data_IF_581013217434
#
_entry.id   IF_581013217434
#
_cell.length_a   1.000
_cell.length_b   1.000
_cell.length_c   1.000
_cell.angle_alpha   90.00
_cell.angle_beta   90.00
_cell.angle_gamma   90.00
#
_symmetry.space_group_name_H-M   'P 1'
#
loop_
_entity.id
_entity.type
_entity.pdbx_description
1 polymer ?
#
# COMPACT_ATOMS: atom_id res chain seq x y z
N UNK A 1 13.38 29.04 -23.18
CA UNK A 1 13.22 27.61 -22.64
C UNK A 1 12.80 27.45 -21.17
N UNK A 2 11.89 27.18 -21.13
CA UNK A 2 11.43 27.25 -19.45
C UNK A 2 10.39 25.61 -19.63
N UNK A 3 11.06 24.49 -18.79
CA UNK A 3 10.88 23.43 -18.13
C UNK A 3 9.71 23.80 -17.95
N UNK A 4 8.21 22.67 -17.99
CA UNK A 4 7.12 22.21 -17.26
C UNK A 4 7.29 20.65 -16.79
N UNK A 5 7.60 20.05 -15.66
CA UNK A 5 7.52 19.54 -14.75
C UNK A 5 6.01 18.80 -14.93
N UNK A 6 5.62 18.16 -14.69
CA UNK A 6 4.42 17.67 -14.27
C UNK A 6 4.47 17.53 -12.69
N UNK A 7 3.62 17.99 -12.20
CA UNK A 7 4.40 18.29 -10.56
C UNK A 7 4.19 17.24 -9.12
N UNK A 8 5.09 17.12 -8.99
CA UNK A 8 5.01 15.66 -7.64
C UNK A 8 4.03 16.95 -6.94
N UNK A 9 3.59 15.27 -5.68
CA UNK A 9 2.61 15.59 -4.64
C UNK A 9 2.91 16.83 -3.84
N UNK A 10 3.94 17.46 -3.75
CA UNK A 10 4.48 18.58 -2.62
C UNK A 10 3.43 19.81 -3.62
N UNK A 11 4.00 19.68 -5.28
CA UNK A 11 3.43 20.89 -6.34
C UNK A 11 1.72 20.87 -6.55
N UNK A 12 1.27 19.95 -6.37
CA UNK A 12 -0.15 19.84 -6.28
C UNK A 12 -0.82 20.31 -4.71
N UNK A 13 -0.28 19.76 -3.46
CA UNK A 13 -0.82 20.54 -2.04
C UNK A 13 -0.62 21.79 -2.58
N UNK A 14 0.77 22.17 -3.11
CA UNK A 14 0.07 23.75 -2.92
C UNK A 14 -0.56 24.90 -3.28
N UNK A 15 -1.65 23.84 -3.90
CA UNK A 15 -2.94 24.65 -4.70
C UNK A 15 -4.26 24.85 -3.69
N UNK A 16 -3.91 23.46 -3.20
CA UNK A 16 -5.06 23.02 -1.92
C UNK A 16 -5.05 23.81 -0.16
N UNK A 17 -3.99 24.52 0.12
CA UNK A 17 -4.27 24.92 1.38
C UNK A 17 -5.32 25.86 1.81
N UNK A 18 -6.21 24.95 2.52
CA UNK A 18 -7.38 25.60 2.88
C UNK A 18 -8.16 24.40 4.02
N UNK A 19 -7.52 24.61 5.48
CA UNK A 19 -7.85 23.21 6.07
C UNK A 19 -7.70 21.89 6.34
N UNK A 20 -6.85 22.09 7.23
CA UNK A 20 -5.94 20.44 8.40
C UNK A 20 -7.65 20.13 9.14
N UNK A 21 -8.34 19.44 8.31
CA UNK A 21 -9.38 18.43 9.10
C UNK A 21 -8.58 17.77 9.94
N UNK A 22 -9.15 17.27 11.13
CA UNK A 22 -8.66 16.21 12.25
C UNK A 22 -8.65 14.74 11.57
N UNK A 23 -7.75 14.16 12.02
CA UNK A 23 -8.16 13.06 11.76
C UNK A 23 -9.78 12.24 11.62
N UNK A 24 -10.14 11.63 10.45
CA UNK A 24 -11.80 11.20 10.44
C UNK A 24 -11.71 9.82 11.06
N UNK A 25 -11.99 9.58 12.13
CA UNK A 25 -12.38 8.22 12.33
C UNK A 25 -14.00 7.96 11.94
N UNK A 26 -13.58 7.26 10.92
CA UNK A 26 -14.91 6.58 11.14
C UNK A 26 -16.30 6.44 12.22
N UNK A 27 -17.02 6.63 12.72
CA UNK A 27 -18.22 6.39 13.36
C UNK A 27 -17.48 5.58 14.32
N UNK A 28 -17.43 4.95 15.66
CA UNK A 28 -17.46 3.57 16.32
C UNK A 28 -18.66 3.70 15.73
N UNK A 29 -18.81 2.12 14.82
CA UNK A 29 -19.94 1.62 14.83
C UNK A 29 -20.17 0.71 16.19
N UNK A 30 -21.14 1.28 16.91
CA UNK A 30 -21.64 0.46 18.20
C UNK A 30 -22.05 -0.56 18.04
N UNK A 31 -21.71 -1.72 17.23
CA UNK A 31 -21.54 -3.06 17.28
C UNK A 31 -20.27 -3.34 17.19
N UNK A 32 -20.32 -4.57 18.17
CA UNK A 32 -18.80 -5.27 18.55
C UNK A 32 -18.34 -5.40 17.06
N UNK A 33 -17.23 -5.97 17.04
CA UNK A 33 -16.47 -6.07 15.56
C UNK A 33 -17.06 -7.20 15.20
N UNK A 34 -17.70 -7.27 14.09
CA UNK A 34 -18.88 -8.15 13.37
C UNK A 34 -17.69 -9.51 13.33
N UNK A 35 -17.71 -10.36 14.01
CA UNK A 35 -16.98 -11.58 14.49
C UNK A 35 -17.59 -12.09 13.35
N UNK A 36 -16.21 -13.08 12.11
CA UNK A 36 -16.72 -12.72 10.79
C UNK A 36 -17.13 -12.50 10.04
N UNK A 37 -16.81 -11.47 9.33
CA UNK A 37 -16.93 -11.28 8.10
C UNK A 37 -17.09 -12.09 7.01
N UNK A 38 -17.97 -12.75 6.05
CA UNK A 38 -18.01 -14.14 5.53
C UNK A 38 -17.20 -13.58 4.06
N UNK A 39 -16.07 -13.98 3.77
CA UNK A 39 -15.22 -13.44 2.42
C UNK A 39 -16.24 -14.44 1.72
N UNK A 40 -16.60 -13.71 0.66
CA UNK A 40 -17.58 -13.86 -0.58
C UNK A 40 -16.32 -14.63 -1.73
N UNK A 41 -16.55 -15.57 -2.45
CA UNK A 41 -16.30 -16.39 -3.30
C UNK A 41 -16.13 -15.80 -4.96
N UNK A 42 -14.65 -15.45 -5.44
CA UNK A 42 -14.38 -14.80 -6.13
C UNK A 42 -14.22 -15.73 -7.76
N UNK A 43 -14.91 -16.22 -9.05
CA UNK A 43 -14.38 -17.39 -9.55
C UNK A 43 -13.64 -16.47 -10.51
N UNK A 44 -12.50 -17.67 -11.07
CA UNK A 44 -11.47 -17.27 -11.85
C UNK A 44 -11.02 -17.65 -13.14
N UNK A 45 -11.68 -16.80 -14.20
CA UNK A 45 -11.41 -14.75 -13.95
C UNK A 45 -12.49 -14.77 -13.14
N UNK A 46 -12.32 -13.59 -13.22
CA UNK A 46 -13.67 -12.64 -12.17
C UNK A 46 -14.21 -11.92 -13.51
N UNK A 47 -15.95 -12.24 -13.96
CA UNK A 47 -16.21 -11.43 -14.61
C UNK A 47 -16.02 -10.25 -14.13
N UNK A 48 -16.56 -9.12 -15.58
CA UNK A 48 -16.93 -7.29 -15.46
C UNK A 48 -18.28 -7.51 -14.64
N UNK A 49 -19.10 -8.81 -14.81
CA UNK A 49 -20.45 -7.96 -13.97
C UNK A 49 -20.08 -7.78 -12.69
N UNK A 50 -19.54 -8.94 -12.15
CA UNK A 50 -18.81 -9.17 -10.58
C UNK A 50 -17.89 -7.54 -10.61
N UNK A 51 -17.03 -7.57 -11.08
CA UNK A 51 -16.53 -6.76 -11.15
C UNK A 51 -16.49 -5.47 -10.73
N UNK A 52 -18.09 -4.45 -11.81
CA UNK A 52 -18.33 -3.48 -12.05
C UNK A 52 -17.01 -2.64 -12.97
N UNK A 53 -15.69 -2.97 -13.00
CA UNK A 53 -14.80 -1.77 -13.26
C UNK A 53 -15.18 -1.53 -14.81
N UNK A 54 -15.13 0.16 -15.06
CA UNK A 54 -15.09 0.15 -16.37
C UNK A 54 -13.78 -0.89 -17.26
N UNK A 55 -14.13 -1.08 -18.60
CA UNK A 55 -13.23 -2.38 -19.67
C UNK A 55 -11.88 -2.12 -19.66
N UNK A 56 -11.07 -0.54 -19.68
CA UNK A 56 -9.57 -0.73 -19.38
C UNK A 56 -9.60 -1.27 -18.29
N UNK A 57 -9.87 -0.70 -16.74
CA UNK A 57 -9.18 -0.67 -15.89
C UNK A 57 -9.96 -2.73 -16.04
N UNK A 58 -10.67 -3.33 -15.88
CA UNK A 58 -11.03 -4.87 -16.03
C UNK A 58 -10.19 -5.80 -16.68
N UNK A 59 -9.76 -4.96 -18.20
CA UNK A 59 -8.69 -5.61 -18.65
C UNK A 59 -7.30 -5.46 -18.12
N UNK A 60 -6.77 -4.62 -17.43
CA UNK A 60 -5.58 -4.09 -16.81
C UNK A 60 -5.64 -5.25 -15.61
N UNK A 61 -7.02 -5.62 -14.59
CA UNK A 61 -6.69 -6.30 -13.78
C UNK A 61 -6.77 -7.52 -14.05
N UNK A 62 -6.83 -8.56 -15.32
CA UNK A 62 -6.92 -9.69 -15.79
C UNK A 62 -5.56 -9.63 -16.35
N UNK A 63 -4.84 -8.62 -16.93
CA UNK A 63 -3.76 -8.08 -17.28
C UNK A 63 -2.49 -8.55 -16.29
N UNK A 64 -3.08 -7.47 -15.11
CA UNK A 64 -1.83 -8.19 -13.93
C UNK A 64 -2.02 -9.21 -13.24
N UNK A 65 -3.19 -9.69 -13.84
CA UNK A 65 -2.97 -11.20 -12.58
C UNK A 65 -2.22 -12.34 -13.80
N UNK A 66 -2.09 -12.11 -14.41
CA UNK A 66 -1.70 -13.25 -15.85
C UNK A 66 0.21 -12.58 -16.14
N UNK A 67 0.01 -11.45 -15.21
CA UNK A 67 1.89 -11.50 -15.07
C UNK A 67 2.22 -11.92 -13.87
N UNK A 68 1.25 -11.77 -12.76
CA UNK A 68 1.76 -12.04 -11.27
C UNK A 68 2.25 -13.71 -11.49
N UNK A 69 0.72 -14.62 -12.21
CA UNK A 69 1.37 -15.97 -12.46
C UNK A 69 2.20 -16.54 -13.18
N UNK A 70 2.86 -15.67 -14.15
CA UNK A 70 3.93 -15.77 -14.99
C UNK A 70 5.41 -15.79 -14.53
N UNK A 71 5.18 -14.85 -13.85
CA UNK A 71 6.36 -14.05 -13.14
C UNK A 71 6.64 -13.53 -11.71
N UNK A 72 6.84 -15.13 -10.83
CA UNK A 72 6.62 -14.53 -9.15
C UNK A 72 7.53 -13.95 -9.39
N UNK A 73 7.26 -13.62 -7.68
CA UNK A 73 8.47 -12.60 -7.01
C UNK A 73 9.77 -13.32 -6.92
N UNK A 74 11.00 -13.00 -6.84
CA UNK A 74 12.01 -13.68 -6.02
C UNK A 74 11.76 -14.25 -4.72
N UNK A 75 11.07 -15.47 -4.28
CA UNK A 75 11.28 -15.90 -3.11
C UNK A 75 12.70 -15.57 -1.62
N UNK A 76 11.69 -14.99 -0.45
CA UNK A 76 13.02 -14.83 0.44
C UNK A 76 13.25 -16.13 1.05
N UNK A 77 14.15 -16.34 1.27
CA UNK A 77 14.55 -17.89 2.67
C UNK A 77 13.84 -18.09 3.55
N UNK A 78 12.54 -17.22 3.92
CA UNK A 78 11.87 -17.26 5.18
C UNK A 78 10.65 -18.24 4.91
N UNK A 79 10.19 -18.96 6.57
CA UNK A 79 8.71 -19.56 6.40
C UNK A 79 8.12 -18.67 7.35
N UNK A 80 6.74 -18.48 6.83
CA UNK A 80 6.27 -18.23 5.64
C UNK A 80 6.88 -17.00 5.07
N UNK A 81 7.48 -17.17 3.42
CA UNK A 81 7.82 -15.89 2.91
C UNK A 81 6.24 -14.87 3.08
N UNK A 82 7.27 -13.33 3.50
CA UNK A 82 6.46 -12.68 3.61
C UNK A 82 6.22 -11.35 2.58
N UNK A 83 7.20 -11.62 1.22
CA UNK A 83 6.67 -10.91 -0.21
C UNK A 83 5.50 -11.10 -0.26
N UNK A 84 4.77 -12.36 -0.20
CA UNK A 84 3.57 -12.99 -0.57
C UNK A 84 2.60 -12.22 0.19
N UNK A 85 2.41 -11.98 1.19
CA UNK A 85 1.32 -10.49 1.69
C UNK A 85 1.30 -9.58 1.47
N UNK A 86 2.43 -9.32 0.19
CA UNK A 86 2.01 -7.73 -1.03
C UNK A 86 0.98 -7.95 -1.56
N UNK A 87 0.18 -7.14 -1.82
CA UNK A 87 -0.91 -6.54 -2.99
C UNK A 87 -0.56 -5.70 -3.36
N UNK A 88 -0.90 -5.42 -5.51
CA UNK A 88 -1.28 -4.66 -5.71
C UNK A 88 -2.38 -4.22 -6.18
N UNK A 89 -2.83 -2.75 -6.59
CA UNK A 89 -4.33 -2.28 -6.61
C UNK A 89 -4.47 -2.14 -8.35
N UNK A 90 -5.12 -3.10 -8.62
CA UNK A 90 -5.76 -3.54 -10.21
C UNK A 90 -6.03 -2.24 -11.02
N UNK A 91 -6.68 -1.32 -10.71
CA UNK A 91 -6.77 -0.40 -11.46
C UNK A 91 -4.99 0.78 -12.12
N UNK A 92 -5.73 1.95 -12.67
CA UNK A 92 -4.50 2.72 -13.53
C UNK A 92 -3.45 3.08 -12.40
N UNK A 93 -4.03 3.77 -11.33
CA UNK A 93 -3.41 4.15 -10.57
C UNK A 93 -2.66 3.20 -9.82
N UNK A 94 -1.33 3.04 -9.80
CA UNK A 94 -0.56 2.47 -8.86
C UNK A 94 -0.31 2.74 -7.49
N UNK A 95 -0.47 1.34 -6.87
CA UNK A 95 -0.37 1.73 -5.44
C UNK A 95 0.07 -0.05 -4.54
N UNK A 96 0.70 -0.07 -3.60
CA UNK A 96 0.62 -1.31 -2.90
C UNK A 96 0.02 -1.35 -1.80
N UNK A 97 -0.61 -2.50 -1.40
CA UNK A 97 -0.66 -2.64 -0.06
C UNK A 97 0.02 -4.03 1.12
N UNK A 98 -0.20 -4.19 2.11
CA UNK A 98 0.33 -5.29 2.74
C UNK A 98 -0.78 -5.91 3.62
N UNK A 99 -1.09 -7.24 3.50
CA UNK A 99 -1.74 -8.25 4.46
C UNK A 99 -0.99 -7.80 5.86
N UNK A 100 -1.48 -7.86 6.62
CA UNK A 100 -1.35 -8.03 8.07
C UNK A 100 -1.67 -8.63 8.88
N UNK A 101 -3.23 -9.39 8.43
CA UNK A 101 -3.65 -10.11 9.45
C UNK A 101 -4.22 -11.11 8.63
N UNK A 102 -3.84 -12.69 8.65
CA UNK A 102 -4.73 -13.71 8.10
C UNK A 102 -5.86 -13.84 7.65
N UNK A 103 -6.72 -12.76 8.77
CA UNK A 103 -8.52 -12.46 8.35
C UNK A 103 -8.81 -11.36 7.08
N UNK A 104 -7.76 -11.20 6.38
CA UNK A 104 -7.67 -10.12 5.30
C UNK A 104 -7.59 -8.55 5.28
N UNK A 105 -7.00 -8.25 6.41
CA UNK A 105 -6.95 -7.25 6.72
C UNK A 105 -5.50 -6.61 6.12
N UNK A 106 -5.70 -5.62 5.88
CA UNK A 106 -4.47 -4.71 4.43
C UNK A 106 -4.34 -3.08 5.10
N UNK A 107 -2.96 -3.42 4.78
CA UNK A 107 -2.64 -1.98 5.43
C UNK A 107 -1.49 -1.29 3.98
N UNK A 108 -2.14 0.19 3.91
CA UNK A 108 -1.83 1.19 2.43
C UNK A 108 -1.43 2.78 3.43
N UNK A 109 -0.92 3.16 1.81
CA UNK A 109 -1.25 4.48 2.05
C UNK A 109 -2.33 5.21 2.00
N UNK A 110 -2.84 6.24 2.74
CA UNK A 110 -3.80 6.44 2.64
C UNK A 110 -4.51 7.35 1.44
N UNK A 111 -3.65 8.35 0.89
CA UNK A 111 -3.20 8.89 -0.31
C UNK A 111 -3.79 7.57 -1.72
N UNK A 112 -3.47 6.05 -1.45
CA UNK A 112 -3.63 5.15 -2.43
C UNK A 112 -5.07 4.83 -2.19
N UNK A 113 -6.14 5.30 -1.47
CA UNK A 113 -7.48 5.21 -1.46
C UNK A 113 -8.22 6.24 -1.85
N UNK A 114 -7.89 7.42 -0.97
CA UNK A 114 -8.36 8.73 -1.10
C UNK A 114 -7.30 9.96 -0.89
N UNK A 115 -6.84 10.60 -1.84
CA UNK A 115 -6.29 11.99 -1.71
C UNK A 115 -6.93 13.01 -0.58
N UNK A 116 -7.67 12.96 -0.33
CA UNK A 116 -8.13 14.29 0.55
C UNK A 116 -9.45 13.19 1.59
N UNK A 117 -9.71 13.71 2.46
CA UNK A 117 -10.99 13.44 2.87
C UNK A 117 -12.01 13.70 2.37
N UNK A 118 -12.21 14.28 1.56
CA UNK A 118 -13.66 14.80 0.84
C UNK A 118 -13.96 13.56 -0.15
N UNK A 119 -12.69 13.04 -0.81
CA UNK A 119 -12.57 12.21 -1.54
C UNK A 119 -13.18 10.90 -1.19
N UNK A 120 -13.24 10.60 0.05
CA UNK A 120 -12.71 9.13 0.06
C UNK A 120 -14.56 8.54 0.34
N UNK A 121 -14.62 7.79 -0.03
CA UNK A 121 -16.15 6.88 -0.58
C UNK A 121 -15.67 5.67 0.71
N UNK A 122 -16.55 5.17 1.56
CA UNK A 122 -16.57 4.26 2.04
C UNK A 122 -16.78 3.14 1.90
N UNK A 123 -17.83 2.89 0.92
CA UNK A 123 -18.59 2.26 0.23
C UNK A 123 -17.68 1.90 -1.40
N UNK A 124 -16.36 2.62 -1.27
CA UNK A 124 -15.70 2.33 -2.72
C UNK A 124 -15.47 0.63 -2.60
N UNK A 125 -15.20 -0.28 -3.38
CA UNK A 125 -14.40 -1.01 -3.66
C UNK A 125 -13.43 -1.22 -4.04
N UNK A 126 -12.25 -1.56 -3.63
CA UNK A 126 -10.96 -1.65 -3.92
C UNK A 126 -10.37 -3.04 -4.10
N UNK A 127 -10.21 -3.44 -5.96
CA UNK A 127 -9.68 -4.46 -6.39
C UNK A 127 -8.00 -4.63 -6.21
N UNK A 128 -7.62 -5.58 -5.85
CA UNK A 128 -6.30 -6.20 -5.55
C UNK A 128 -5.88 -7.08 -6.09
N UNK A 129 -4.25 -7.33 -6.47
CA UNK A 129 -4.01 -8.61 -6.51
C UNK A 129 -2.88 -8.98 -5.27
N UNK A 130 -3.20 -10.34 -4.63
CA UNK A 130 -1.77 -10.51 -4.17
C UNK A 130 -0.86 -10.91 -5.26
N UNK A 131 1.26 -10.82 -4.93
CA UNK A 131 1.70 -11.71 -5.37
C UNK A 131 1.57 -12.54 -6.15
N UNK A 132 0.62 -13.76 -5.61
CA UNK A 132 0.37 -14.74 -6.31
C UNK A 132 -0.80 -14.63 -7.70
N UNK A 133 -0.81 -13.38 -7.97
CA UNK A 133 -2.16 -12.98 -8.54
C UNK A 133 -3.53 -13.54 -8.17
N UNK A 134 -3.46 -13.99 -7.19
CA UNK A 134 -5.17 -13.99 -6.45
C UNK A 134 -5.74 -12.77 -6.56
N UNK A 135 -6.88 -12.47 -6.58
CA UNK A 135 -7.66 -11.40 -6.61
C UNK A 135 -8.24 -11.29 -5.47
N UNK A 136 -8.35 -9.99 -5.12
CA UNK A 136 -9.27 -9.48 -3.69
C UNK A 136 -10.24 -8.42 -3.79
N UNK A 137 -11.31 -8.48 -3.71
CA UNK A 137 -12.43 -6.89 -2.93
C UNK A 137 -12.16 -6.64 -1.73
N UNK A 138 -11.74 -5.55 -1.71
CA UNK A 138 -11.61 -4.75 -0.36
C UNK A 138 -12.26 -3.25 -0.31
N UNK A 139 -12.68 -2.50 1.27
CA UNK A 139 -12.95 -1.83 1.57
C UNK A 139 -12.48 -0.97 2.71
N UNK A 140 -12.41 -0.03 2.02
CA UNK A 140 -11.89 1.06 3.73
C UNK A 140 -12.75 0.81 4.42
N UNK A 141 -11.80 0.64 6.17
CA UNK A 141 -12.31 0.51 7.21
C UNK A 141 -11.38 1.60 8.35
N UNK A 142 -10.16 2.20 7.82
CA UNK A 142 -9.96 3.48 8.30
C UNK A 142 -9.14 4.28 7.28
N UNK A 143 -9.16 5.38 7.93
CA UNK A 143 -8.24 6.01 7.10
C UNK A 143 -7.54 7.37 7.77
N UNK A 144 -6.31 8.09 7.34
CA UNK A 144 -5.21 8.82 8.38
C UNK A 144 -4.66 9.69 7.26
N UNK A 145 -5.35 10.59 6.55
CA UNK A 145 -4.09 11.56 5.97
C UNK A 145 -3.37 12.28 6.31
N UNK A 146 -3.11 12.41 7.80
CA UNK A 146 -1.75 12.43 8.21
C UNK A 146 -0.70 12.12 8.38
N UNK A 147 -0.92 11.13 8.96
CA UNK A 147 -0.31 9.82 9.05
C UNK A 147 0.18 9.03 7.65
N UNK A 148 -1.09 9.51 6.77
CA UNK A 148 -1.29 8.77 5.56
C UNK A 148 -1.13 7.30 5.44
N UNK A 149 -1.88 6.80 6.61
CA UNK A 149 -2.01 5.44 6.74
C UNK A 149 -3.65 5.24 6.08
N UNK A 150 -4.19 3.73 5.50
CA UNK A 150 -5.48 3.13 6.01
C UNK A 150 -5.54 1.82 5.90
N UNK A 151 -6.48 1.64 6.41
CA UNK A 151 -6.84 0.07 6.27
C UNK A 151 -7.95 -0.57 5.20
N UNK A 152 -7.62 -0.85 5.12
CA UNK A 152 -8.56 -1.88 4.00
C UNK A 152 -9.21 -3.39 4.44
N UNK A 153 -10.30 -3.59 4.69
CA UNK A 153 -10.93 -5.53 5.27
C UNK A 153 -11.27 -5.86 3.67
N UNK A 154 -10.60 -6.91 3.18
CA UNK A 154 -11.34 -7.93 1.89
C UNK A 154 -12.45 -8.43 2.57
N UNK A 155 -13.31 -8.03 1.87
CA UNK A 155 -14.68 -8.79 1.81
C UNK A 155 -15.18 -10.06 0.11
N UNK A 156 -14.35 -9.90 -0.38
CA UNK A 156 -14.15 -11.31 -1.63
C UNK A 156 -12.90 -11.88 -1.90
N UNK A 157 -12.64 -13.00 -1.99
CA UNK A 157 -11.19 -13.51 -2.50
C UNK A 157 -11.29 -14.42 -3.67
N UNK A 158 -10.55 -14.46 -4.38
CA UNK A 158 -10.55 -16.12 -5.15
C UNK A 158 -10.01 -16.68 -4.52
N UNK A 159 -10.55 -18.06 -4.20
CA UNK A 159 -9.91 -18.87 -3.69
C UNK A 159 -10.69 -18.90 -2.34
N UNK A 160 -11.48 -17.95 -1.90
CA UNK A 160 -12.61 -18.29 -0.41
C UNK A 160 -12.72 -19.57 -0.03
N UNK A 161 -12.45 -20.11 1.24
CA UNK A 161 -12.39 -20.93 1.91
C UNK A 161 -11.25 -22.14 1.95
N UNK A 162 -9.93 -21.44 0.78
CA UNK A 162 -8.57 -22.07 1.04
C UNK A 162 -7.46 -21.58 2.12
N UNK A 163 -8.20 -21.23 2.87
CA UNK A 163 -7.70 -20.94 4.54
C UNK A 163 -7.22 -19.27 4.04
N UNK A 164 -6.01 -19.22 5.29
CA UNK A 164 -6.18 -18.06 6.08
C UNK A 164 -5.12 -17.32 4.74
N UNK A 165 -5.26 -15.61 4.99
CA UNK A 165 -4.57 -15.36 3.78
C UNK A 165 -2.98 -15.54 3.92
N UNK A 166 -1.57 -15.49 3.15
CA UNK A 166 -0.54 -14.73 3.35
C UNK A 166 -0.90 -13.24 4.39
N UNK A 167 0.17 -13.24 5.62
CA UNK A 167 0.46 -11.73 6.29
C UNK A 167 1.26 -11.84 6.90
N UNK A 168 2.02 -10.60 6.93
CA UNK A 168 3.17 -10.33 7.74
C UNK A 168 2.90 -9.70 9.42
N UNK A 169 3.70 -10.01 10.36
CA UNK A 169 3.65 -9.54 11.87
C UNK A 169 4.55 -7.90 11.69
N UNK A 170 4.03 -7.15 11.95
CA UNK A 170 4.29 -5.61 12.63
C UNK A 170 5.40 -6.28 13.28
N UNK A 171 6.08 -5.15 13.36
CA UNK A 171 7.82 -5.18 13.89
C UNK A 171 6.99 -4.94 15.68
N UNK A 172 7.65 -5.46 16.53
CA UNK A 172 7.28 -4.84 17.97
C UNK A 172 8.40 -3.76 19.09
N UNK A 173 9.44 -3.49 17.58
CA UNK A 173 10.39 -2.30 17.76
C UNK A 173 11.11 -1.49 16.21
N UNK A 174 11.40 -0.83 16.00
CA UNK A 174 11.90 -0.11 15.13
C UNK A 174 13.21 -0.64 14.96
N UNK A 175 13.84 -1.03 13.81
CA UNK A 175 15.45 -1.72 13.86
C UNK A 175 16.06 -0.49 14.08
N UNK A 176 17.40 -1.27 14.23
CA UNK A 176 18.58 0.14 13.94
C UNK A 176 18.74 0.38 12.56
N UNK A 177 19.70 1.71 12.46
CA UNK A 177 20.18 2.31 10.85
C UNK A 177 21.09 1.06 10.82
N UNK A 178 21.13 0.67 9.59
CA UNK A 178 21.83 -0.64 9.13
C UNK A 178 20.88 -1.71 8.82
N UNK A 179 19.95 -1.60 8.94
CA UNK A 179 19.67 -2.61 9.12
C UNK A 179 19.00 -3.31 7.87
N UNK A 180 19.34 -4.46 7.14
CA UNK A 180 18.66 -4.78 5.67
C UNK A 180 17.00 -5.18 5.96
N UNK A 181 16.74 -4.21 4.40
CA UNK A 181 15.20 -4.37 4.14
C UNK A 181 15.07 -4.62 2.85
N UNK A 182 13.70 -5.23 2.50
CA UNK A 182 13.07 -5.73 1.57
C UNK A 182 12.14 -4.52 1.55
N UNK A 183 11.92 -4.32 -0.28
CA UNK A 183 11.06 -3.71 -0.31
C UNK A 183 10.08 -3.87 -1.42
N UNK A 184 8.94 -4.26 -1.41
CA UNK A 184 8.07 -4.77 -2.59
C UNK A 184 6.70 -4.04 -2.89
N UNK A 185 6.92 -3.90 -4.38
CA UNK A 185 5.79 -2.61 -4.68
C UNK A 185 5.42 -2.84 -6.21
N UNK A 186 4.59 -1.81 -5.98
CA UNK A 186 4.28 -1.87 -7.81
C UNK A 186 4.64 -0.63 -8.27
N UNK A 187 5.90 -0.77 -9.11
CA UNK A 187 5.76 0.47 -10.25
C UNK A 187 5.03 0.88 -10.95
N UNK A 188 4.98 2.00 -11.38
CA UNK A 188 4.10 2.32 -12.78
C UNK A 188 4.59 2.13 -13.93
N UNK A 189 2.90 1.61 -14.69
CA UNK A 189 3.51 1.33 -15.98
C UNK A 189 4.06 1.95 -16.98
N UNK A 190 3.34 3.59 -16.54
CA UNK A 190 3.97 4.72 -17.61
C UNK A 190 5.72 5.48 -17.09
N UNK A 191 6.42 5.96 -17.77
CA UNK A 191 7.63 6.56 -17.49
C UNK A 191 7.15 8.13 -16.86
N UNK A 192 7.05 8.48 -15.91
CA UNK A 192 6.92 9.63 -15.55
C UNK A 192 7.91 10.75 -15.51
N UNK A 193 8.95 10.16 -16.04
CA UNK A 193 10.19 10.73 -15.94
C UNK A 193 10.95 10.98 -17.43
N UNK A 194 9.69 11.05 -18.59
CA UNK A 194 9.67 11.41 -19.74
C UNK A 194 8.60 12.19 -20.20
N UNK A 195 9.00 13.63 -21.01
CA UNK A 195 8.02 14.67 -21.66
C UNK A 195 7.13 13.81 -22.14
N UNK A 196 6.97 12.67 -23.02
CA UNK A 196 5.75 12.22 -23.21
C UNK A 196 5.17 11.10 -22.70
N UNK A 197 3.68 11.18 -22.63
CA UNK A 197 2.87 10.22 -21.94
C UNK A 197 2.74 9.27 -22.54
N UNK A 198 2.05 8.31 -21.45
CA UNK A 198 1.59 6.90 -22.30
C UNK A 198 2.97 6.49 -22.37
N UNK A 199 4.21 6.66 -22.30
CA UNK A 199 5.44 5.64 -22.63
C UNK A 199 5.35 4.71 -21.51
N UNK A 200 5.74 3.71 -22.18
CA UNK A 200 6.16 2.47 -20.76
C UNK A 200 7.25 1.94 -20.74
N UNK A 201 6.96 2.25 -18.98
CA UNK A 201 8.52 1.76 -17.66
C UNK A 201 8.96 0.42 -18.02
N UNK A 202 8.34 -0.05 -18.76
CA UNK A 202 8.87 -2.01 -18.61
C UNK A 202 9.15 -2.73 -17.50
N UNK A 203 8.65 -2.22 -16.10
CA UNK A 203 8.96 -2.49 -14.79
C UNK A 203 7.58 -3.78 -15.17
N UNK A 204 8.79 -4.91 -14.14
CA UNK A 204 7.16 -5.77 -13.64
C UNK A 204 5.63 -5.30 -12.67
N UNK A 205 4.69 -5.94 -12.82
CA UNK A 205 3.79 -5.79 -11.84
C UNK A 205 4.03 -5.69 -10.74
N UNK A 206 5.05 -5.94 -9.97
CA UNK A 206 5.84 -6.08 -8.52
C UNK A 206 7.56 -6.26 -8.87
N UNK A 207 7.39 -5.03 -8.22
CA UNK A 207 9.28 -5.59 -8.03
C UNK A 207 9.93 -5.39 -6.49
N UNK A 208 10.66 -6.61 -6.42
CA UNK A 208 11.52 -6.66 -5.14
C UNK A 208 12.71 -5.95 -5.37
N UNK A 209 13.04 -4.96 -4.45
CA UNK A 209 14.39 -4.13 -4.04
C UNK A 209 14.90 -4.33 -2.59
N UNK A 210 16.13 -4.60 -2.77
CA UNK A 210 16.67 -4.39 -1.34
C UNK A 210 17.35 -3.38 -1.11
N UNK A 211 17.53 -2.83 0.25
CA UNK A 211 18.22 -1.77 1.06
C UNK A 211 18.39 -1.98 2.37
N UNK A 212 18.76 -0.88 2.99
CA UNK A 212 18.84 -0.83 4.37
C UNK A 212 17.77 0.62 4.81
N UNK A 213 17.38 0.44 6.20
CA UNK A 213 17.08 1.06 7.13
C UNK A 213 17.59 2.33 7.29
N UNK A 214 17.38 3.82 7.51
CA UNK A 214 17.98 4.61 7.62
C UNK A 214 17.84 5.61 8.69
N UNK A 215 17.19 4.81 9.35
CA UNK A 215 16.23 6.17 10.35
C UNK A 215 15.27 6.95 10.22
N UNK A 216 14.52 7.41 11.33
CA UNK A 216 13.47 8.65 10.82
C UNK A 216 14.49 10.31 10.57
N UNK A 217 14.65 11.09 9.60
CA UNK A 217 14.68 12.42 9.65
C UNK A 217 14.27 13.20 11.25
N UNK A 218 15.58 14.12 11.32
CA UNK A 218 15.56 14.96 12.52
C UNK A 218 14.26 15.87 12.79
N UNK A 219 14.11 15.83 13.80
CA UNK A 219 13.03 17.02 13.95
C UNK A 219 11.73 16.82 13.32
N UNK A 220 11.53 15.64 12.81
CA UNK A 220 10.04 15.89 11.96
C UNK A 220 9.50 14.58 13.03
N UNK A 221 8.07 15.19 13.00
CA UNK A 221 7.26 14.36 13.68
C UNK A 221 6.70 13.12 13.08
N UNK A 222 6.92 11.87 13.79
CA UNK A 222 7.20 10.79 13.41
C UNK A 222 5.27 10.22 12.82
N UNK A 223 4.47 11.44 13.43
CA UNK A 223 3.22 10.85 13.30
C UNK A 223 2.74 11.51 11.58
N UNK A 224 3.12 12.55 11.25
CA UNK A 224 2.98 13.78 10.45
C UNK A 224 3.93 13.13 8.87
N UNK A 225 3.35 12.62 7.64
CA UNK A 225 3.41 12.19 6.74
C UNK A 225 2.43 12.54 5.28
N UNK A 226 2.23 13.90 6.30
CA UNK A 226 1.83 14.70 5.41
C UNK A 226 2.25 15.25 4.00
N UNK A 227 3.49 15.43 4.28
CA UNK A 227 4.49 16.16 2.99
C UNK A 227 4.95 15.09 2.02
N UNK A 228 6.62 14.58 3.11
CA UNK A 228 7.34 13.35 2.36
C UNK A 228 7.18 12.45 3.67
N UNK A 229 6.97 12.21 4.56
CA UNK A 229 7.38 11.28 5.50
C UNK A 229 8.71 11.06 6.73
N UNK A 230 8.58 10.64 7.94
CA UNK A 230 9.87 11.06 8.92
C UNK A 230 10.30 9.91 8.57
N UNK A 231 10.11 8.34 7.85
CA UNK A 231 10.64 7.20 7.99
C UNK A 231 11.92 8.02 6.90
N UNK A 232 13.33 7.28 6.74
CA UNK A 232 14.19 6.62 5.56
C UNK A 232 14.93 5.45 5.27
N UNK A 233 14.74 5.23 3.95
CA UNK A 233 15.40 4.42 3.47
C UNK A 233 15.82 4.18 2.01
N UNK A 234 16.86 3.35 1.62
CA UNK A 234 17.45 3.35 0.40
C UNK A 234 17.08 2.15 -0.61
N UNK A 235 16.23 1.70 -0.18
CA UNK A 235 15.58 0.44 -1.24
C UNK A 235 14.91 1.50 -2.52
N UNK A 236 15.37 1.01 -3.39
CA UNK A 236 14.80 1.10 -5.01
C UNK A 236 13.41 1.26 -4.40
N UNK A 237 12.79 2.71 -5.29
CA UNK A 237 11.34 2.82 -5.68
C UNK A 237 11.22 3.35 -6.78
N UNK A 238 10.01 3.44 -7.23
CA UNK A 238 9.65 4.58 -8.32
C UNK A 238 8.04 4.77 -7.88
N UNK A 239 7.70 5.99 -8.95
CA UNK A 239 5.90 6.07 -8.97
C UNK A 239 5.37 4.98 -8.71
N UNK A 240 4.25 4.79 -7.88
CA UNK A 240 3.51 3.48 -7.80
C UNK A 240 4.03 2.35 -6.51
N UNK A 241 5.46 3.18 -5.86
CA UNK A 241 5.26 2.08 -4.57
C UNK A 241 4.25 2.46 -3.34
N UNK A 242 3.78 3.05 -3.09
CA UNK A 242 2.99 3.98 -2.47
C UNK A 242 2.30 2.93 -1.41
N UNK A 243 2.30 2.35 -0.34
CA UNK A 243 1.93 1.36 0.61
C UNK A 243 2.89 0.35 0.34
N UNK A 244 3.93 0.11 -0.44
CA UNK A 244 5.12 -0.94 -0.17
C UNK A 244 5.38 -1.12 0.98
N UNK A 245 5.44 -2.51 1.79
CA UNK A 245 5.69 -2.52 2.55
C UNK A 245 7.72 -2.55 2.77
N UNK A 246 8.01 -2.05 4.04
CA UNK A 246 9.02 -2.15 4.35
C UNK A 246 9.48 -3.26 5.81
N UNK A 247 9.88 -4.63 4.53
CA UNK A 247 10.04 -5.39 5.37
C UNK A 247 11.58 -5.71 6.14
N UNK A 248 11.98 -5.92 7.36
CA UNK A 248 12.94 -6.63 7.69
C UNK A 248 13.37 -8.05 6.94
N UNK A 249 14.77 -8.04 6.88
CA UNK A 249 14.89 -9.17 5.61
C UNK A 249 15.47 -10.18 6.28
N UNK A 250 15.49 -10.31 7.49
CA UNK A 250 15.61 -11.32 8.40
C UNK A 250 15.10 -11.94 9.01
N UNK A 251 13.87 -11.07 9.19
CA UNK A 251 12.89 -11.31 10.26
C UNK A 251 11.14 -11.81 9.10
N UNK A 252 11.01 -10.54 8.31
CA UNK A 252 10.43 -10.59 7.49
C UNK A 252 8.96 -9.65 7.77
N UNK A 253 9.58 -9.48 9.24
CA UNK A 253 8.53 -7.93 10.02
C UNK A 253 8.65 -6.67 9.58
N UNK A 254 7.03 -6.21 9.26
CA UNK A 254 6.92 -5.10 8.85
C UNK A 254 7.31 -4.23 9.26
N UNK A 255 8.40 -3.17 9.18
CA UNK A 255 8.89 -1.90 9.85
C UNK A 255 8.45 -0.63 9.39
N UNK A 256 7.99 -0.57 8.49
CA UNK A 256 7.65 0.84 8.10
C UNK A 256 6.82 0.73 6.41
N UNK A 257 6.60 1.76 6.09
CA UNK A 257 5.93 1.95 4.39
C UNK A 257 6.50 2.51 3.98
N UNK A 258 6.49 2.35 2.59
CA UNK A 258 7.39 3.31 1.63
C UNK A 258 6.29 4.21 1.25
N UNK A 259 6.41 5.37 0.83
CA UNK A 259 5.03 6.54 0.76
C UNK A 259 5.51 7.74 -0.44
N UNK A 260 7.19 7.87 -0.16
CA UNK A 260 7.48 8.97 -1.23
C UNK A 260 8.97 8.86 -1.42
N UNK A 261 9.56 9.80 -1.84
CA UNK A 261 10.71 10.33 -2.12
C UNK A 261 11.12 11.96 -2.26
N UNK A 262 12.41 12.17 -1.66
CA UNK A 262 12.90 13.65 -1.42
C UNK A 262 13.58 13.86 -2.87
N UNK A 263 13.23 14.51 -3.96
CA UNK A 263 13.39 15.17 -5.07
C UNK A 263 14.83 15.31 -5.02
N UNK A 264 14.82 16.20 -4.08
CA UNK A 264 15.96 16.84 -4.24
C UNK A 264 17.20 16.41 -4.12
N UNK A 265 17.36 15.04 -3.07
CA UNK A 265 18.68 14.40 -2.57
C UNK A 265 17.81 13.15 -2.77
N UNK A 266 16.51 12.27 -3.45
CA UNK A 266 16.45 11.13 -3.94
C UNK A 266 16.52 10.29 -2.51
N UNK A 267 16.59 10.62 -1.37
CA UNK A 267 16.24 9.91 -0.14
C UNK A 267 14.72 9.21 -0.09
N UNK A 268 14.40 7.82 -0.36
CA UNK A 268 13.58 7.10 0.02
C UNK A 268 12.82 7.64 1.50
N UNK A 269 11.48 7.88 1.95
CA UNK A 269 10.48 8.36 2.47
C UNK A 269 9.36 7.70 2.81
N UNK A 270 9.23 7.79 4.05
CA UNK A 270 7.64 6.67 4.47
C UNK A 270 7.35 6.89 5.55
N UNK A 271 6.23 5.78 5.74
CA UNK A 271 5.63 6.08 7.33
C UNK A 271 6.14 5.18 8.19
N UNK A 272 6.71 5.68 9.36
CA UNK A 272 7.61 4.98 10.79
C UNK A 272 6.53 3.86 11.55
N UNK A 273 7.27 2.90 11.88
CA UNK A 273 6.97 1.98 12.46
C UNK A 273 5.91 2.29 14.02
N UNK A 274 6.81 3.49 14.27
CA UNK A 274 5.80 3.80 15.67
C UNK A 274 4.54 4.36 15.18
N UNK A 275 4.29 5.41 14.05
CA UNK A 275 3.05 6.16 13.42
C UNK A 275 1.49 4.33 13.12
N UNK A 276 2.54 3.85 12.20
CA UNK A 276 1.52 2.76 12.50
C UNK A 276 1.43 1.65 13.30
N UNK A 277 1.83 1.79 14.37
CA UNK A 277 1.12 0.73 15.89
C UNK A 277 0.08 1.43 16.36
N UNK A 278 0.42 2.38 16.15
CA UNK A 278 -0.28 3.86 17.07
C UNK A 278 -1.30 3.93 16.37
N UNK A 279 -1.71 4.23 14.51
CA UNK A 279 -2.69 3.74 14.14
C UNK A 279 -3.71 2.61 14.16
N UNK A 280 -2.85 1.43 14.53
CA UNK A 280 -3.37 -0.06 14.67
C UNK A 280 -4.04 -0.21 16.19
N UNK A 281 -3.38 0.68 16.91
CA UNK A 281 -3.93 0.50 18.23
C UNK A 281 -4.91 1.48 18.03
N UNK A 282 -5.64 2.27 17.60
CA UNK A 282 -6.54 3.40 17.45
C UNK A 282 -7.86 2.81 16.75
N UNK A 283 -7.42 1.77 15.82
CA UNK A 283 -8.61 0.95 14.87
C UNK A 283 -8.79 0.06 15.08
N UNK A 284 -8.25 -0.80 15.68
CA UNK A 284 -8.67 -2.40 16.05
C UNK A 284 -9.22 -2.55 17.79
N UNK A 285 -8.54 -1.51 18.44
CA UNK A 285 -8.75 -1.68 19.94
C UNK A 285 -7.96 -2.96 20.33
N UNK A 286 -7.80 -2.39 21.97
CA UNK A 286 -6.46 -3.20 22.72
C UNK A 286 -7.56 -4.88 22.96
N UNK A 287 -7.32 -5.33 22.02
CA UNK A 287 -7.81 -7.06 21.92
C UNK A 287 -6.61 -7.79 23.16
N UNK A 288 -7.06 -7.61 24.33
CA UNK A 288 -6.35 -8.13 25.29
C UNK A 288 -7.09 -9.39 25.23
#
# INVERSE_FOLDING_TARGET
MAFSPRRTRLQRKQLDLASNPPPFTLPPTTSDPPKTTTITAIPSPPPQSLTKLPRKAHALLLQKQSLLRRSPLPSLPLTPDPTTATLVFAQEEAGTAVCIRPDGLLLTCAHCVAETAAELDPAKTHWLLFASGAVVAAVCVAWDGRRDLALLRVTAAQGAGGGPFPAVRVAERAPGVGTGLVCVGHPGSEDLEVEENGVETGYPVLYLSMGNYRGCEKGQDVQDNSEIGALRHDCWTYWGHSGAPLLQRKTGRLVGLHSSWDDSTGVRRGVPLEAIKEFLDQDLGSGE
#
